data_IF_021608720355
#
_entry.id   IF_021608720355
#
_cell.length_a   1.000
_cell.length_b   1.000
_cell.length_c   1.000
_cell.angle_alpha   90.00
_cell.angle_beta   90.00
_cell.angle_gamma   90.00
#
_symmetry.space_group_name_H-M   'P 1'
#
loop_
_entity.id
_entity.type
_entity.pdbx_description
1 polymer ?
#
# COMPACT_ATOMS: atom_id res chain seq x y z
N UNK A 1 12.37 18.61 18.87
CA UNK A 1 14.14 17.63 18.69
C UNK A 1 13.80 16.89 17.82
N UNK A 2 14.22 17.11 16.71
CA UNK A 2 14.19 16.54 15.84
C UNK A 2 15.47 15.07 15.58
N UNK A 3 15.05 14.00 15.75
CA UNK A 3 15.89 12.78 15.62
C UNK A 3 16.02 12.70 13.78
N UNK A 4 17.55 12.60 13.42
CA UNK A 4 17.72 12.99 12.05
C UNK A 4 17.56 11.37 11.29
N UNK A 5 17.06 10.86 11.84
CA UNK A 5 16.17 9.49 11.36
C UNK A 5 15.19 9.65 11.32
N UNK A 6 14.21 10.85 11.60
CA UNK A 6 13.20 10.86 10.93
C UNK A 6 12.79 12.06 10.22
N UNK A 7 12.49 11.82 9.00
CA UNK A 7 11.93 12.66 7.91
C UNK A 7 10.16 13.09 8.19
N UNK A 8 9.67 14.27 8.98
CA UNK A 8 8.31 14.68 9.56
C UNK A 8 7.66 15.41 8.62
N UNK A 9 8.39 15.58 7.22
CA UNK A 9 8.23 16.17 6.14
C UNK A 9 6.25 16.47 5.65
N UNK A 10 5.72 15.48 6.39
CA UNK A 10 4.23 15.15 6.17
C UNK A 10 3.80 14.19 7.53
N UNK A 11 3.89 14.58 8.71
CA UNK A 11 3.87 13.90 9.92
C UNK A 11 2.51 14.20 10.27
N UNK A 12 1.39 13.25 11.08
CA UNK A 12 0.02 13.91 11.62
C UNK A 12 0.71 14.99 12.68
N UNK A 13 -0.74 15.93 13.57
CA UNK A 13 -0.29 16.63 14.23
C UNK A 13 0.08 15.57 15.48
N UNK A 14 1.08 16.40 16.27
CA UNK A 14 1.56 15.76 17.44
C UNK A 14 0.99 15.71 18.29
N UNK A 15 -0.33 16.38 18.27
CA UNK A 15 -1.63 15.67 19.41
C UNK A 15 -2.49 14.84 18.80
N UNK A 16 -2.42 14.54 17.53
CA UNK A 16 -2.84 13.02 17.66
C UNK A 16 -2.43 11.51 17.98
N UNK A 17 -3.60 10.44 18.39
CA UNK A 17 -3.04 9.38 18.60
C UNK A 17 -2.96 8.59 17.97
N UNK A 18 -1.91 7.88 17.59
CA UNK A 18 -1.50 6.40 16.90
C UNK A 18 -1.42 5.77 16.75
N UNK A 19 -1.49 4.67 15.95
CA UNK A 19 -1.45 3.16 16.45
C UNK A 19 -0.02 2.77 15.63
N UNK A 20 0.73 2.14 16.31
CA UNK A 20 2.25 1.93 16.11
C UNK A 20 2.12 0.34 15.86
N UNK A 21 2.62 -0.20 14.21
CA UNK A 21 2.16 -1.68 14.44
C UNK A 21 3.73 -2.47 14.60
N UNK A 22 3.86 -3.44 15.52
CA UNK A 22 5.47 -3.49 16.23
C UNK A 22 4.86 -5.18 15.75
N UNK A 23 6.06 -5.88 15.29
CA UNK A 23 6.16 -6.85 15.28
C UNK A 23 7.43 -8.20 16.26
N UNK A 24 7.95 -7.09 16.68
CA UNK A 24 9.51 -7.37 17.35
C UNK A 24 10.24 -7.66 16.76
N UNK A 25 10.14 -7.31 15.48
CA UNK A 25 11.47 -7.34 14.47
C UNK A 25 12.45 -5.93 14.52
N UNK A 26 13.85 -5.75 14.28
CA UNK A 26 14.70 -4.82 13.94
C UNK A 26 13.79 -3.57 14.38
N UNK A 27 13.22 -3.42 12.45
CA UNK A 27 12.45 -2.17 11.90
C UNK A 27 11.07 -1.74 13.29
N UNK A 28 10.41 -2.73 12.96
CA UNK A 28 9.23 -2.24 14.30
C UNK A 28 9.41 -1.82 15.54
N UNK A 29 10.66 -2.15 16.08
CA UNK A 29 10.87 -2.13 17.67
C UNK A 29 11.78 -0.88 17.47
N UNK A 30 12.37 -0.30 16.28
CA UNK A 30 13.41 0.85 16.33
C UNK A 30 12.67 2.19 16.16
N UNK A 31 11.11 1.86 15.27
CA UNK A 31 10.04 2.50 14.76
C UNK A 31 8.97 2.97 16.30
N UNK A 32 8.97 2.26 16.84
CA UNK A 32 8.23 2.02 18.34
C UNK A 32 9.21 3.16 19.67
N UNK A 33 10.15 2.58 19.22
CA UNK A 33 11.40 3.31 20.30
C UNK A 33 11.78 4.61 19.67
N UNK A 34 11.48 5.15 18.32
CA UNK A 34 11.83 6.39 18.03
C UNK A 34 10.55 7.35 18.07
N UNK A 35 8.97 6.73 18.18
CA UNK A 35 8.07 7.28 18.38
C UNK A 35 7.88 7.58 19.77
N UNK A 36 8.25 6.80 20.47
CA UNK A 36 8.54 7.22 22.06
C UNK A 36 9.54 8.11 22.30
N UNK A 37 10.70 8.35 22.05
CA UNK A 37 11.62 9.70 22.22
C UNK A 37 10.63 10.73 21.42
N UNK A 38 10.39 10.94 20.48
CA UNK A 38 9.99 11.95 19.78
C UNK A 38 8.36 12.78 19.88
N UNK A 39 7.75 11.78 19.91
CA UNK A 39 6.05 12.05 20.29
C UNK A 39 5.76 12.48 21.51
N UNK A 40 5.04 13.52 21.71
CA UNK A 40 4.85 14.05 22.47
C UNK A 40 3.80 13.21 23.73
N UNK A 41 3.87 12.73 24.86
CA UNK A 41 3.46 12.51 25.74
C UNK A 41 3.05 10.63 25.03
N UNK A 42 3.81 9.97 24.56
CA UNK A 42 3.58 8.60 23.87
C UNK A 42 2.87 7.84 25.00
N UNK A 43 2.80 7.84 26.15
CA UNK A 43 2.17 6.75 26.54
C UNK A 43 0.44 7.06 26.81
N UNK A 44 0.14 8.19 26.07
CA UNK A 44 -1.14 8.53 26.46
C UNK A 44 -1.66 8.58 25.10
N UNK A 45 -0.63 8.50 23.90
CA UNK A 45 -1.03 8.62 22.49
C UNK A 45 -0.84 7.68 21.90
N UNK A 46 0.30 6.76 21.97
CA UNK A 46 0.95 5.82 21.24
C UNK A 46 -0.09 4.75 21.57
N UNK A 47 -0.21 3.75 21.20
CA UNK A 47 -0.65 2.25 21.35
C UNK A 47 0.25 1.35 20.03
N UNK A 48 1.21 0.39 20.73
CA UNK A 48 1.45 -0.33 19.93
C UNK A 48 0.38 -1.44 19.39
N UNK A 49 0.30 -2.19 18.55
CA UNK A 49 -0.32 -2.92 17.77
C UNK A 49 0.29 -4.15 17.88
N UNK A 50 -0.04 -5.79 18.01
CA UNK A 50 0.89 -6.69 17.64
C UNK A 50 -0.10 -7.68 16.67
N UNK A 51 0.38 -8.35 15.95
CA UNK A 51 -0.50 -9.92 15.55
C UNK A 51 0.16 -10.83 15.46
N UNK A 52 -0.35 -11.75 16.24
CA UNK A 52 0.22 -12.77 16.65
C UNK A 52 -0.60 -14.38 15.68
N UNK A 53 0.16 -15.14 14.70
CA UNK A 53 -0.65 -15.76 13.64
C UNK A 53 -0.82 -16.95 14.63
N UNK A 54 0.16 -17.37 15.44
CA UNK A 54 0.21 -18.64 15.54
C UNK A 54 0.96 -19.69 14.52
N UNK A 55 1.59 -19.36 13.60
CA UNK A 55 2.03 -19.90 12.88
C UNK A 55 3.61 -20.74 12.71
N UNK A 56 4.14 -19.97 13.77
CA UNK A 56 5.16 -20.87 14.19
C UNK A 56 5.31 -21.29 15.86
N UNK A 57 3.70 -21.57 16.32
CA UNK A 57 3.96 -22.45 17.69
C UNK A 57 4.69 -21.36 19.00
N UNK A 58 6.18 -22.27 19.53
CA UNK A 58 6.69 -21.79 20.81
C UNK A 58 7.06 -20.13 19.94
N UNK A 59 7.85 -20.16 19.08
CA UNK A 59 8.56 -19.14 18.82
C UNK A 59 7.65 -17.82 18.50
N UNK A 60 6.14 -18.33 17.79
CA UNK A 60 4.81 -16.89 17.97
C UNK A 60 4.96 -16.22 19.19
N UNK A 61 4.74 -17.10 20.32
CA UNK A 61 4.73 -16.53 21.52
C UNK A 61 5.71 -16.19 22.38
N UNK A 62 6.80 -16.58 22.02
CA UNK A 62 8.15 -16.30 22.42
C UNK A 62 8.28 -14.36 21.39
N UNK A 63 7.97 -14.28 20.38
CA UNK A 63 7.90 -12.88 19.95
C UNK A 63 6.73 -12.51 20.47
N UNK A 64 5.62 -12.37 20.87
CA UNK A 64 4.16 -11.73 21.76
C UNK A 64 4.76 -11.49 23.24
N UNK A 65 5.74 -12.41 23.58
CA UNK A 65 6.36 -11.96 25.20
C UNK A 65 7.57 -10.79 24.56
N UNK A 66 8.12 -10.65 24.41
CA UNK A 66 9.49 -10.00 23.63
C UNK A 66 8.74 -8.77 23.40
N UNK A 67 7.74 -8.35 22.43
CA UNK A 67 6.75 -7.04 22.07
C UNK A 67 6.09 -6.68 23.90
N UNK A 68 5.78 -7.43 24.26
CA UNK A 68 4.81 -7.31 25.77
C UNK A 68 5.85 -6.86 26.60
N UNK A 69 7.13 -7.02 26.74
CA UNK A 69 8.21 -6.89 27.63
C UNK A 69 8.76 -5.19 27.37
N UNK A 70 8.93 -5.22 25.60
CA UNK A 70 9.22 -3.48 25.11
C UNK A 70 8.47 -2.70 25.68
N UNK A 71 7.03 -3.17 25.44
CA UNK A 71 5.78 -2.48 25.56
C UNK A 71 5.41 -2.23 27.21
N UNK A 72 5.79 -2.36 28.11
CA UNK A 72 6.21 -2.20 29.14
C UNK A 72 7.24 -1.34 29.63
N UNK A 73 8.33 -2.11 29.45
CA UNK A 73 9.68 -0.90 29.71
C UNK A 73 8.94 0.21 29.10
N UNK A 74 8.80 0.47 28.47
CA UNK A 74 8.49 2.00 27.35
C UNK A 74 7.09 2.75 28.14
N UNK A 75 6.41 1.84 29.11
CA UNK A 75 4.94 1.87 29.20
C UNK A 75 4.10 2.75 28.12
N UNK A 76 3.87 1.70 27.09
CA UNK A 76 3.28 2.04 25.90
C UNK A 76 2.10 0.58 26.11
N UNK A 77 0.72 1.23 25.68
CA UNK A 77 -0.35 0.84 25.95
C UNK A 77 -0.37 -0.19 24.65
N UNK A 78 -0.30 -1.29 24.81
CA UNK A 78 -0.50 -2.99 23.70
C UNK A 78 -1.55 -3.44 23.46
N UNK A 79 -1.75 -3.83 21.91
CA UNK A 79 -3.15 -4.17 21.90
C UNK A 79 -3.34 -5.43 21.02
N UNK A 80 -3.17 -6.89 21.09
CA UNK A 80 -2.86 -8.35 20.85
C UNK A 80 -3.77 -8.56 19.91
N UNK A 81 -3.83 -9.23 18.58
CA UNK A 81 -4.62 -9.83 18.14
C UNK A 81 -3.88 -11.33 18.03
N UNK A 82 -4.35 -12.11 18.75
CA UNK A 82 -4.34 -13.52 18.43
C UNK A 82 -4.84 -14.41 17.56
N UNK A 83 -4.31 -14.89 16.42
CA UNK A 83 -5.18 -15.77 15.30
C UNK A 83 -5.29 -16.89 15.91
N UNK A 84 -5.97 -17.65 16.53
CA UNK A 84 -6.48 -19.47 16.27
C UNK A 84 -6.54 -19.98 14.85
N UNK A 85 -6.16 -20.80 14.93
CA UNK A 85 -6.31 -21.85 13.48
C UNK A 85 -5.98 -21.21 12.17
N UNK A 86 -4.65 -20.12 11.99
CA UNK A 86 -4.59 -19.42 10.91
C UNK A 86 -4.69 -20.09 9.46
N UNK A 87 -3.55 -21.51 9.42
CA UNK A 87 -3.28 -22.68 8.56
C UNK A 87 -4.69 -22.88 8.36
N UNK A 88 -5.80 -23.52 9.04
CA UNK A 88 -7.02 -24.06 8.60
C UNK A 88 -7.59 -22.96 8.13
N UNK A 89 -7.84 -22.03 7.92
CA UNK A 89 -8.70 -20.86 7.21
C UNK A 89 -7.91 -20.66 5.90
N UNK A 90 -6.94 -20.91 5.84
CA UNK A 90 -6.22 -20.97 4.50
C UNK A 90 -6.66 -21.47 3.15
N UNK A 91 -7.03 -22.74 3.88
CA UNK A 91 -7.94 -23.97 3.05
C UNK A 91 -9.04 -23.45 2.65
N UNK A 92 -10.06 -22.46 2.74
CA UNK A 92 -11.15 -21.83 2.49
C UNK A 92 -10.94 -21.25 1.30
N UNK A 93 -10.12 -20.22 1.26
CA UNK A 93 -9.78 -19.33 -0.17
C UNK A 93 -8.80 -19.26 -0.65
N UNK A 94 -9.32 -19.02 -1.87
CA UNK A 94 -8.13 -18.76 -3.04
C UNK A 94 -7.15 -17.74 -3.15
N UNK A 95 -6.98 -17.29 -1.83
CA UNK A 95 -5.71 -16.07 -1.98
C UNK A 95 -4.65 -16.69 -1.24
N UNK A 96 -3.83 -16.01 -1.36
CA UNK A 96 -2.41 -16.76 -1.13
C UNK A 96 -1.55 -16.47 0.88
N UNK A 97 -1.42 -17.11 1.47
CA UNK A 97 -1.26 -16.85 2.72
C UNK A 97 -0.97 -15.55 3.22
N UNK A 98 -0.31 -14.98 2.52
CA UNK A 98 0.77 -13.71 3.10
C UNK A 98 -0.85 -12.25 2.49
N UNK A 99 -1.45 -12.38 1.50
CA UNK A 99 -2.68 -11.61 1.05
C UNK A 99 -3.57 -11.62 2.28
N UNK A 100 -3.73 -13.12 3.00
CA UNK A 100 -4.74 -13.33 4.27
C UNK A 100 -4.14 -12.65 5.23
N UNK A 101 -3.37 -12.94 5.90
CA UNK A 101 -2.45 -12.33 7.10
C UNK A 101 -1.96 -10.59 6.82
N UNK A 102 -2.44 -10.09 5.32
CA UNK A 102 -2.19 -8.99 5.35
C UNK A 102 -3.43 -8.12 5.44
N UNK A 103 -4.71 -8.88 4.92
CA UNK A 103 -6.22 -8.13 5.34
C UNK A 103 -6.57 -8.17 6.38
N UNK A 104 -6.07 -9.42 7.54
CA UNK A 104 -6.61 -9.58 8.65
C UNK A 104 -5.71 -8.48 9.69
N UNK A 105 -4.55 -8.41 9.12
CA UNK A 105 -3.77 -7.33 9.74
C UNK A 105 -4.54 -5.88 9.48
N UNK A 106 -4.96 -5.51 8.71
CA UNK A 106 -4.98 -4.25 8.12
C UNK A 106 -6.64 -3.87 8.82
N UNK A 107 -7.62 -4.95 9.02
CA UNK A 107 -8.77 -5.08 9.34
C UNK A 107 -8.20 -4.58 10.57
N UNK A 108 -7.32 -5.52 11.44
CA UNK A 108 -7.08 -5.19 12.91
C UNK A 108 -6.91 -4.35 13.13
N UNK A 109 -6.06 -2.90 12.71
CA UNK A 109 -5.47 -1.91 12.25
C UNK A 109 -6.45 -0.59 12.62
N UNK A 110 -7.58 -1.26 11.27
CA UNK A 110 -8.37 0.09 11.23
C UNK A 110 -9.47 -0.05 11.97
N UNK A 111 -9.82 -1.25 13.07
CA UNK A 111 -10.78 -1.54 14.06
C UNK A 111 -9.85 -0.82 15.39
N UNK A 112 -8.72 -0.64 15.37
CA UNK A 112 -8.32 -0.26 16.48
C UNK A 112 -8.09 1.37 16.29
N UNK A 113 -7.57 1.69 14.83
CA UNK A 113 -7.98 3.02 14.71
C UNK A 113 -9.21 4.25 15.20
N UNK A 114 -10.15 3.64 14.47
CA UNK A 114 -11.36 3.80 15.42
C UNK A 114 -11.91 3.49 16.83
N UNK A 115 -11.29 2.80 17.33
CA UNK A 115 -11.51 2.52 18.95
C UNK A 115 -10.70 3.50 19.31
N UNK A 116 -9.61 3.45 19.21
CA UNK A 116 -9.31 4.50 19.80
C UNK A 116 -9.08 6.30 19.42
N UNK A 117 -9.93 6.17 18.57
CA UNK A 117 -10.11 7.89 17.92
C UNK A 117 -8.32 8.13 17.44
N UNK A 118 -7.79 7.34 17.07
CA UNK A 118 -6.58 7.62 16.39
C UNK A 118 -6.15 8.10 15.01
N UNK A 119 -5.52 8.98 14.26
CA UNK A 119 -5.39 9.39 12.93
C UNK A 119 -4.94 8.40 12.24
N UNK A 120 -4.75 7.43 12.66
CA UNK A 120 -3.77 6.31 11.69
C UNK A 120 -2.95 5.47 12.23
N UNK A 121 -2.64 4.97 11.28
CA UNK A 121 -1.45 3.74 11.80
C UNK A 121 0.13 4.39 11.40
N UNK A 122 1.36 3.67 12.31
CA UNK A 122 2.65 4.11 11.88
C UNK A 122 2.68 2.83 11.38
N UNK A 123 3.73 2.41 10.18
CA UNK A 123 4.49 0.89 10.11
C UNK A 123 6.08 1.10 9.35
N UNK A 124 7.19 0.57 10.04
CA UNK A 124 8.16 0.58 10.12
C UNK A 124 8.71 -0.47 8.56
N UNK A 125 8.14 0.50 7.34
CA UNK A 125 8.81 0.35 6.11
C UNK A 125 9.81 1.32 6.08
N UNK A 126 11.22 0.91 5.60
CA UNK A 126 12.31 1.43 5.38
C UNK A 126 12.97 1.67 3.92
N UNK A 127 13.79 2.00 3.32
CA UNK A 127 14.15 2.72 2.31
C UNK A 127 14.90 1.58 1.23
N UNK A 128 15.15 0.49 1.83
CA UNK A 128 15.29 -0.88 1.29
C UNK A 128 13.70 -1.90 0.74
N UNK A 129 12.72 -1.52 1.92
CA UNK A 129 11.76 -2.03 1.17
C UNK A 129 10.78 -1.14 -0.14
N UNK A 130 11.58 0.11 0.07
CA UNK A 130 10.75 1.13 -1.23
C UNK A 130 11.38 0.79 -2.42
N UNK A 131 13.11 0.38 -2.13
CA UNK A 131 13.18 0.14 -3.46
C UNK A 131 13.21 -1.48 -3.78
N UNK A 132 12.77 -2.52 -3.16
CA UNK A 132 12.33 -3.79 -3.35
C UNK A 132 10.91 -3.51 -3.92
N UNK A 133 9.82 -2.61 -3.48
CA UNK A 133 8.52 -2.14 -4.06
C UNK A 133 8.68 -1.94 -5.34
N UNK A 134 9.95 -0.82 -5.68
CA UNK A 134 9.72 -0.28 -6.85
C UNK A 134 10.21 -1.26 -8.10
N UNK A 135 11.54 -1.93 -7.41
CA UNK A 135 11.93 -2.89 -8.59
C UNK A 135 11.11 -4.22 -8.98
N UNK A 136 10.28 -5.13 -7.63
CA UNK A 136 8.94 -6.13 -7.76
C UNK A 136 7.53 -5.42 -9.12
N UNK A 137 7.55 -3.80 -8.69
CA UNK A 137 6.60 -2.78 -9.63
C UNK A 137 6.91 -3.18 -11.23
N UNK A 138 7.88 -2.94 -11.13
CA UNK A 138 8.92 -2.58 -12.61
C UNK A 138 8.92 -3.58 -12.98
N UNK A 139 9.11 -5.06 -12.60
CA UNK A 139 9.47 -6.23 -13.24
C UNK A 139 8.20 -6.65 -13.56
N UNK A 140 7.17 -6.29 -13.19
CA UNK A 140 5.80 -6.46 -13.48
C UNK A 140 5.13 -5.79 -14.71
N UNK A 141 6.16 -4.90 -15.40
CA UNK A 141 5.69 -3.91 -16.32
C UNK A 141 4.42 -2.73 -15.62
N UNK A 142 4.96 -2.93 -14.07
CA UNK A 142 3.76 -1.42 -13.68
C UNK A 142 4.01 0.25 -14.48
N UNK A 143 3.08 0.67 -15.00
CA UNK A 143 3.18 2.33 -15.20
C UNK A 143 3.51 3.25 -13.84
N UNK A 144 3.26 4.38 -14.30
CA UNK A 144 3.70 5.44 -12.98
C UNK A 144 3.08 5.23 -11.92
N UNK A 145 1.82 5.10 -11.78
CA UNK A 145 1.16 4.41 -10.19
C UNK A 145 1.89 4.05 -9.66
N UNK A 146 2.28 2.79 -10.44
CA UNK A 146 2.91 1.39 -9.67
C UNK A 146 4.46 1.60 -9.60
N UNK A 147 5.12 2.17 -10.35
CA UNK A 147 6.64 2.55 -10.15
C UNK A 147 6.60 4.15 -8.91
N UNK A 148 5.72 4.50 -8.37
CA UNK A 148 5.53 5.44 -7.09
C UNK A 148 5.78 4.70 -5.82
N UNK A 149 5.93 2.98 -5.92
CA UNK A 149 6.25 2.35 -4.73
C UNK A 149 5.42 2.75 -3.46
N UNK A 150 5.77 2.74 -2.27
CA UNK A 150 5.11 3.13 -1.07
C UNK A 150 5.29 4.36 -0.98
N UNK A 151 3.81 4.82 -0.41
CA UNK A 151 3.87 5.95 -0.19
C UNK A 151 4.22 6.96 1.68
N UNK A 152 4.80 7.89 1.82
CA UNK A 152 4.95 8.26 3.19
C UNK A 152 3.49 8.12 4.08
N UNK A 153 2.27 8.73 3.17
CA UNK A 153 1.03 8.89 3.98
C UNK A 153 0.43 8.17 2.84
N UNK A 154 -0.44 7.15 3.23
CA UNK A 154 -1.34 6.56 1.94
C UNK A 154 -2.85 6.09 2.67
N UNK A 155 -3.72 6.49 2.42
CA UNK A 155 -5.21 6.32 2.73
C UNK A 155 -5.83 4.83 1.73
N UNK A 156 -5.73 3.69 2.44
CA UNK A 156 -6.19 2.43 2.30
C UNK A 156 -7.87 2.24 2.52
N UNK A 157 -8.45 2.09 1.45
CA UNK A 157 -9.96 1.94 1.36
C UNK A 157 -9.85 0.21 1.42
N UNK A 158 -10.80 -0.14 2.19
CA UNK A 158 -10.97 -1.86 2.22
C UNK A 158 -12.45 -1.77 1.62
N UNK A 159 -13.79 -1.77 1.97
CA UNK A 159 -14.93 -1.46 1.11
C UNK A 159 -15.22 -0.15 1.31
N UNK A 160 -16.34 0.50 0.71
CA UNK A 160 -17.16 1.43 0.19
C UNK A 160 -18.03 1.64 1.66
N UNK A 161 -18.21 0.99 2.34
CA UNK A 161 -18.62 0.86 3.90
C UNK A 161 -18.16 1.34 5.34
N UNK A 162 -16.72 1.30 4.73
CA UNK A 162 -15.70 1.16 6.41
C UNK A 162 -14.83 2.78 5.86
N UNK A 163 -14.06 3.57 7.25
CA UNK A 163 -13.82 4.06 7.45
C UNK A 163 -12.16 3.87 6.62
N UNK A 164 -11.97 4.90 5.61
CA UNK A 164 -10.53 4.83 5.01
C UNK A 164 -9.16 4.67 6.21
N UNK A 165 -8.33 3.57 6.40
CA UNK A 165 -7.09 3.31 6.88
C UNK A 165 -6.07 4.65 6.63
N UNK A 166 -5.28 5.85 7.13
CA UNK A 166 -4.50 5.91 7.19
C UNK A 166 -3.36 5.42 7.69
N UNK A 167 -2.00 5.37 6.73
CA UNK A 167 -0.48 4.50 7.03
C UNK A 167 -0.03 5.15 6.78
N UNK A 168 1.28 5.76 7.89
CA UNK A 168 2.25 6.26 7.80
C UNK A 168 3.36 5.71 7.87
N UNK A 169 4.61 5.59 6.94
CA UNK A 169 5.62 5.14 6.76
C UNK A 169 6.99 6.36 6.87
N UNK A 170 7.07 6.61 8.06
CA UNK A 170 7.89 7.55 9.04
C UNK A 170 9.95 7.67 8.37
N UNK A 171 9.92 5.61 8.40
CA UNK A 171 10.86 5.53 7.79
C UNK A 171 11.25 5.14 6.40
N UNK A 172 10.41 5.66 5.76
CA UNK A 172 11.22 5.02 3.95
C UNK A 172 12.24 5.93 3.58
N UNK A 173 12.47 6.58 4.36
CA UNK A 173 14.18 7.15 3.52
C UNK A 173 15.46 6.71 4.59
N UNK A 174 14.82 6.43 6.05
CA UNK A 174 16.13 5.49 6.66
C UNK A 174 16.44 4.05 6.06
N UNK A 175 17.78 3.72 6.03
CA UNK A 175 18.00 2.51 5.49
C UNK A 175 17.94 1.87 6.94
N UNK A 176 18.30 0.47 6.65
CA UNK A 176 17.88 -0.75 7.57
C UNK A 176 19.73 -0.82 8.82
N UNK A 177 20.39 -0.11 8.43
CA UNK A 177 21.69 -0.32 8.54
C UNK A 177 21.73 0.57 9.72
N UNK A 178 20.50 2.06 9.57
CA UNK A 178 20.79 2.97 11.00
C UNK A 178 19.72 2.63 11.43
N UNK A 179 18.80 1.28 11.35
CA UNK A 179 17.76 1.57 12.48
C UNK A 179 18.48 0.14 13.36
N UNK A 180 19.44 -0.52 12.93
CA UNK A 180 20.17 -1.61 13.58
C UNK A 180 21.32 -0.64 14.60
N UNK A 181 21.56 0.00 13.42
CA UNK A 181 22.97 1.31 14.88
C UNK A 181 22.07 1.96 16.11
N UNK A 182 20.82 2.42 15.51
CA UNK A 182 20.12 3.25 16.35
C UNK A 182 19.76 2.17 17.63
N UNK A 183 19.50 0.98 17.50
CA UNK A 183 19.05 -0.10 18.38
C UNK A 183 20.25 -0.06 19.21
N UNK A 184 21.26 -1.09 18.56
CA UNK A 184 22.82 -1.24 19.24
C UNK A 184 23.40 0.20 19.94
N UNK A 185 22.85 1.25 19.88
CA UNK A 185 23.62 2.28 20.21
C UNK A 185 23.01 2.73 21.99
N UNK A 186 21.66 1.91 21.85
CA UNK A 186 20.22 2.16 23.30
C UNK A 186 20.60 1.05 24.15
N UNK A 187 21.57 -0.29 23.66
CA UNK A 187 21.44 -1.53 24.03
C UNK A 187 19.73 -2.17 24.02
N UNK A 188 18.90 -2.08 22.76
CA UNK A 188 18.10 -2.12 22.65
C UNK A 188 17.91 -3.96 22.09
N UNK A 189 17.71 -5.19 22.58
CA UNK A 189 17.67 -6.08 21.84
C UNK A 189 16.19 -6.44 21.20
N UNK A 190 16.03 -7.00 19.70
CA UNK A 190 15.13 -7.16 19.20
C UNK A 190 14.68 -8.65 18.67
N UNK A 191 14.12 -9.33 18.12
CA UNK A 191 13.96 -10.94 17.59
C UNK A 191 14.41 -10.85 16.06
N UNK A 192 14.95 -11.84 15.75
CA UNK A 192 15.27 -12.24 14.13
C UNK A 192 14.33 -12.78 14.19
N UNK A 193 13.46 -12.59 12.57
CA UNK A 193 12.86 -13.59 11.87
C UNK A 193 13.47 -14.20 10.98
N UNK A 194 13.81 -15.47 10.81
CA UNK A 194 14.10 -16.93 10.61
C UNK A 194 13.24 -16.83 9.13
N UNK A 195 12.35 -16.28 9.11
CA UNK A 195 10.93 -16.54 7.74
C UNK A 195 11.93 -15.73 6.83
N UNK A 196 12.04 -14.58 6.76
CA UNK A 196 13.03 -13.76 5.76
C UNK A 196 13.80 -14.37 4.96
N UNK A 197 14.68 -15.58 5.41
CA UNK A 197 14.96 -16.45 4.91
C UNK A 197 14.64 -17.17 3.57
N UNK A 198 13.46 -17.90 3.60
CA UNK A 198 12.67 -18.22 2.66
C UNK A 198 12.73 -17.76 0.95
N UNK A 199 13.14 -18.14 0.25
CA UNK A 199 13.41 -18.08 -1.18
C UNK A 199 12.37 -18.36 -1.49
N UNK A 200 10.98 -19.02 -1.39
CA UNK A 200 10.14 -19.45 -2.13
C UNK A 200 8.87 -18.06 -2.05
N UNK A 201 9.19 -17.09 -1.81
CA UNK A 201 8.80 -15.81 -1.81
C UNK A 201 9.46 -14.60 -2.94
N UNK A 202 8.88 -14.43 -3.76
CA UNK A 202 9.65 -13.75 -4.92
C UNK A 202 9.88 -12.34 -4.43
N UNK A 203 9.41 -11.79 -3.18
CA UNK A 203 9.99 -10.66 -2.32
C UNK A 203 11.59 -10.74 -1.80
N UNK A 204 11.41 -12.03 -1.29
CA UNK A 204 12.59 -12.37 -0.85
C UNK A 204 13.96 -12.57 -1.89
N UNK A 205 13.83 -13.35 -3.04
CA UNK A 205 14.32 -13.40 -3.83
C UNK A 205 14.44 -11.74 -4.54
N UNK A 206 14.04 -10.76 -4.80
CA UNK A 206 14.34 -9.74 -4.70
C UNK A 206 15.08 -9.00 -4.00
N UNK A 207 15.19 -9.33 -2.72
CA UNK A 207 16.08 -8.72 -1.62
C UNK A 207 17.16 -9.63 -1.22
N UNK A 208 17.78 -10.62 -1.75
CA UNK A 208 18.56 -11.74 -1.62
C UNK A 208 19.43 -11.89 -3.07
N UNK A 209 18.73 -12.05 -4.17
CA UNK A 209 19.49 -12.29 -5.17
C UNK A 209 18.86 -11.30 -6.11
N UNK A 210 18.33 -10.65 -6.28
CA UNK A 210 17.88 -9.80 -7.72
C UNK A 210 18.93 -8.24 -7.48
N UNK A 211 18.56 -7.73 -5.94
CA UNK A 211 18.95 -6.63 -5.62
C UNK A 211 20.85 -6.48 -5.38
N UNK A 212 20.79 -7.62 -4.67
CA UNK A 212 22.60 -7.79 -4.73
C UNK A 212 23.09 -8.29 -6.23
N UNK A 213 22.74 -9.08 -6.65
CA UNK A 213 22.82 -8.87 -8.05
C UNK A 213 23.58 -7.79 -8.86
N UNK A 214 22.26 -7.06 -8.87
CA UNK A 214 22.36 -5.43 -9.42
C UNK A 214 23.19 -4.16 -9.08
N UNK A 215 23.50 -4.59 -7.82
CA UNK A 215 23.99 -3.51 -6.71
C UNK A 215 25.65 -3.73 -7.31
N UNK A 216 25.85 -4.85 -7.89
CA UNK A 216 27.66 -5.20 -8.43
C UNK A 216 27.67 -3.70 -9.99
N UNK A 217 26.56 -3.23 -10.16
CA UNK A 217 26.69 -2.50 -11.60
C UNK A 217 26.54 -1.09 -10.93
N UNK A 218 25.69 -0.89 -9.78
CA UNK A 218 25.69 0.12 -8.94
C UNK A 218 24.77 0.45 -7.39
N UNK A 219 26.57 0.57 -6.61
CA UNK A 219 26.24 -0.18 -5.30
C UNK A 219 25.45 0.70 -4.95
N UNK A 220 24.57 1.86 -5.09
CA UNK A 220 23.78 2.97 -4.77
C UNK A 220 22.42 2.29 -5.14
N UNK A 221 22.13 1.36 -6.03
CA UNK A 221 20.99 1.35 -6.37
C UNK A 221 19.92 1.40 -5.45
N UNK A 222 19.66 0.60 -4.36
CA UNK A 222 18.81 0.80 -3.42
C UNK A 222 18.44 2.49 -3.34
N UNK A 223 19.11 3.32 -3.25
CA UNK A 223 18.85 4.95 -3.05
C UNK A 223 18.46 5.71 -4.17
N UNK A 224 18.99 4.93 -5.59
CA UNK A 224 18.45 4.87 -7.22
C UNK A 224 16.54 4.82 -6.78
N UNK A 225 17.26 3.90 -6.54
CA UNK A 225 15.40 3.13 -7.00
C UNK A 225 14.38 3.99 -5.89
N UNK A 226 14.82 4.20 -4.81
CA UNK A 226 14.07 4.43 -3.65
C UNK A 226 13.65 6.02 -4.08
N UNK A 227 14.46 6.82 -4.64
CA UNK A 227 14.83 8.35 -5.11
C UNK A 227 13.70 8.15 -6.77
N UNK A 228 13.81 7.44 -7.54
CA UNK A 228 12.84 6.87 -8.80
C UNK A 228 11.21 7.17 -8.44
N UNK A 229 11.02 5.87 -7.24
CA UNK A 229 10.03 6.00 -6.81
C UNK A 229 9.10 7.38 -6.19
N UNK A 230 10.18 8.48 -5.18
CA UNK A 230 9.55 9.40 -5.12
C UNK A 230 9.12 10.56 -6.41
N UNK A 231 10.23 10.58 -7.34
CA UNK A 231 10.31 11.81 -8.18
C UNK A 231 8.83 10.84 -9.18
N UNK A 232 8.43 9.78 -9.37
CA UNK A 232 7.29 9.59 -10.19
C UNK A 232 6.34 9.16 -8.90
N UNK A 233 6.13 9.08 -7.71
CA UNK A 233 5.23 9.50 -6.95
C UNK A 233 4.61 10.97 -6.97
N UNK A 234 5.48 11.74 -7.36
CA UNK A 234 5.10 13.13 -7.29
C UNK A 234 4.36 13.57 -8.78
N UNK A 235 5.27 12.85 -9.60
CA UNK A 235 4.51 13.20 -11.27
C UNK A 235 3.52 12.34 -11.00
N UNK A 236 2.68 11.25 -10.82
CA UNK A 236 1.45 10.64 -10.58
C UNK A 236 0.64 11.53 -10.17
N UNK A 237 1.00 11.36 -8.54
CA UNK A 237 0.20 13.21 -7.85
C UNK A 237 -0.42 13.92 -8.63
N UNK A 238 0.53 14.25 -9.57
CA UNK A 238 0.55 15.51 -10.53
C UNK A 238 -0.56 15.25 -11.23
N UNK A 239 -0.70 14.33 -12.14
CA UNK A 239 -1.28 13.93 -13.48
C UNK A 239 -2.87 13.38 -13.10
N UNK A 240 -3.06 12.88 -11.91
CA UNK A 240 -4.25 12.82 -11.23
C UNK A 240 -4.82 13.72 -10.77
N UNK A 241 -4.33 14.66 -10.34
CA UNK A 241 -4.47 16.44 -9.89
C UNK A 241 -5.25 17.20 -11.20
N UNK A 242 -4.40 16.98 -12.25
CA UNK A 242 -4.46 17.62 -13.61
C UNK A 242 -5.95 17.00 -14.17
N UNK A 243 -5.64 15.32 -13.96
CA UNK A 243 -6.98 14.44 -14.85
C UNK A 243 -8.19 15.04 -13.59
N UNK A 244 -8.26 15.48 -12.70
CA UNK A 244 -9.81 15.74 -11.59
C UNK A 244 -10.35 17.35 -12.76
N UNK A 245 -8.98 18.29 -12.96
CA UNK A 245 -9.24 18.74 -13.06
C UNK A 245 -9.84 19.00 -15.13
N UNK A 246 -9.28 18.22 -15.46
CA UNK A 246 -9.83 17.86 -17.09
C UNK A 246 -11.28 17.26 -16.84
N UNK A 247 -11.42 16.29 -16.11
CA UNK A 247 -12.26 15.15 -16.08
C UNK A 247 -13.78 15.86 -16.19
N UNK A 248 -13.96 17.35 -15.33
CA UNK A 248 -14.76 17.94 -15.15
C UNK A 248 -15.29 18.46 -17.12
N UNK A 249 -14.49 18.84 -17.81
CA UNK A 249 -15.15 18.94 -19.31
C UNK A 249 -15.67 17.56 -20.26
N UNK A 250 -15.60 16.86 -19.62
CA UNK A 250 -16.52 15.05 -20.18
C UNK A 250 -17.81 14.64 -19.85
N UNK A 251 -18.37 16.20 -19.34
CA UNK A 251 -19.91 15.81 -18.83
C UNK A 251 -20.24 14.43 -18.10
N UNK A 252 -19.10 13.92 -18.01
CA UNK A 252 -19.39 12.58 -17.62
C UNK A 252 -20.86 11.88 -16.56
N UNK A 253 -21.18 10.98 -16.84
CA UNK A 253 -22.60 10.29 -16.08
C UNK A 253 -22.41 8.87 -15.55
N UNK A 254 -22.28 9.35 -14.09
CA UNK A 254 -22.38 7.64 -12.87
C UNK A 254 -23.50 7.22 -12.99
N UNK A 255 -23.56 5.86 -12.98
CA UNK A 255 -24.47 4.84 -12.61
C UNK A 255 -23.85 3.89 -11.45
N UNK A 256 -24.61 3.08 -10.84
CA UNK A 256 -24.00 2.06 -10.01
C UNK A 256 -23.04 0.94 -10.39
N UNK A 257 -23.70 0.82 -12.04
CA UNK A 257 -22.89 -0.15 -12.86
C UNK A 257 -22.26 0.60 -13.85
N UNK A 258 -22.33 1.56 -14.66
CA UNK A 258 -21.88 2.14 -15.76
C UNK A 258 -21.40 3.33 -15.34
N UNK A 259 -20.19 3.81 -16.49
CA UNK A 259 -19.92 5.31 -16.79
C UNK A 259 -19.87 5.76 -18.03
N UNK A 260 -20.39 6.83 -18.60
CA UNK A 260 -20.47 7.13 -19.80
C UNK A 260 -20.05 8.69 -20.05
N UNK A 261 -19.61 9.08 -20.82
CA UNK A 261 -19.05 10.37 -21.03
C UNK A 261 -19.20 11.06 -23.01
N UNK A 262 -18.88 11.84 -23.00
CA UNK A 262 -18.60 12.98 -24.57
C UNK A 262 -17.71 12.21 -25.16
N UNK A 263 -17.94 11.40 -25.81
CA UNK A 263 -16.59 10.93 -26.86
C UNK A 263 -15.72 11.95 -27.75
N UNK A 264 -16.02 13.08 -28.14
CA UNK A 264 -15.65 14.51 -28.44
C UNK A 264 -14.82 14.86 -27.64
N UNK A 265 -15.48 15.24 -26.42
CA UNK A 265 -14.75 15.72 -25.22
C UNK A 265 -13.69 14.78 -25.14
N UNK A 266 -13.15 13.28 -24.65
CA UNK A 266 -12.60 12.29 -24.15
C UNK A 266 -11.59 12.15 -25.10
N UNK A 267 -11.79 12.04 -26.64
CA UNK A 267 -10.71 12.44 -27.78
C UNK A 267 -9.88 13.56 -27.72
N UNK A 268 -10.48 14.49 -27.14
CA UNK A 268 -9.71 15.80 -27.06
C UNK A 268 -8.37 16.00 -26.01
N UNK A 269 -8.53 14.90 -25.15
CA UNK A 269 -7.51 14.95 -23.74
C UNK A 269 -6.39 14.23 -24.41
N UNK A 270 -5.50 14.89 -23.40
CA UNK A 270 -3.87 13.68 -23.90
C UNK A 270 -4.02 12.22 -23.88
N UNK A 271 -3.38 11.29 -24.67
CA UNK A 271 -3.58 9.89 -24.72
C UNK A 271 -2.76 9.30 -23.03
N UNK A 272 -2.22 10.13 -22.62
CA UNK A 272 -1.81 9.92 -21.01
C UNK A 272 -3.06 10.15 -19.72
N UNK A 273 -3.82 10.70 -20.19
CA UNK A 273 -4.87 11.11 -19.55
C UNK A 273 -6.05 10.35 -19.63
N UNK A 274 -6.14 10.18 -20.83
CA UNK A 274 -7.39 9.05 -21.68
C UNK A 274 -7.07 7.57 -21.36
N UNK A 275 -5.75 7.03 -21.18
CA UNK A 275 -5.43 5.61 -20.28
C UNK A 275 -5.75 5.63 -19.02
N UNK A 276 -5.49 6.80 -18.23
CA UNK A 276 -5.56 7.03 -16.42
C UNK A 276 -6.89 6.86 -16.41
N UNK A 277 -7.59 7.95 -17.21
CA UNK A 277 -9.38 7.59 -17.05
C UNK A 277 -9.68 6.15 -17.03
N UNK A 278 -9.70 6.29 -17.86
CA UNK A 278 -9.99 4.46 -18.27
C UNK A 278 -9.56 3.31 -17.45
N UNK A 279 -8.73 3.23 -17.18
CA UNK A 279 -8.01 2.64 -15.79
C UNK A 279 -8.89 3.18 -14.39
N UNK A 280 -8.71 4.23 -14.07
CA UNK A 280 -9.79 5.19 -12.79
C UNK A 280 -11.06 4.82 -12.74
N UNK A 281 -11.80 4.44 -13.93
CA UNK A 281 -13.28 4.31 -13.97
C UNK A 281 -13.20 3.02 -13.88
N UNK A 282 -12.58 2.28 -14.61
CA UNK A 282 -12.97 0.54 -14.06
C UNK A 282 -12.48 0.02 -12.80
N UNK A 283 -11.64 0.65 -11.83
CA UNK A 283 -11.02 0.41 -10.57
C UNK A 283 -11.98 1.03 -9.69
N UNK A 284 -12.83 1.93 -10.11
CA UNK A 284 -14.17 2.08 -9.49
C UNK A 284 -15.20 1.85 -9.92
N UNK A 285 -15.56 1.25 -11.07
CA UNK A 285 -16.80 -0.12 -11.47
C UNK A 285 -16.69 -1.30 -10.89
N UNK A 286 -15.54 -1.87 -10.76
CA UNK A 286 -15.13 -2.95 -10.34
C UNK A 286 -15.35 -3.50 -8.75
N UNK A 287 -14.25 -2.21 -8.17
CA UNK A 287 -13.52 -2.43 -7.08
C UNK A 287 -12.42 -2.89 -6.86
N UNK A 288 -12.31 -3.92 -7.48
CA UNK A 288 -10.15 -4.12 -8.25
C UNK A 288 -9.51 -2.74 -8.34
N UNK A 289 -8.52 -3.70 -7.17
CA UNK A 289 -7.48 -2.74 -7.56
C UNK A 289 -6.67 -3.09 -8.09
N UNK A 290 -6.24 -4.50 -9.08
CA UNK A 290 -6.16 -5.39 -10.13
C UNK A 290 -6.75 -4.40 -11.69
N UNK A 291 -6.09 -3.13 -11.59
CA UNK A 291 -6.92 -2.62 -12.99
C UNK A 291 -6.40 -3.07 -14.19
N UNK A 292 -7.19 -2.90 -15.69
CA UNK A 292 -6.75 -3.53 -17.08
C UNK A 292 -5.53 -3.13 -17.59
N UNK A 293 -5.35 -4.77 -17.94
CA UNK A 293 -3.76 -4.39 -19.03
C UNK A 293 -3.40 -3.43 -20.07
N UNK A 294 -2.30 -3.55 -20.52
CA UNK A 294 -1.88 -2.49 -21.22
C UNK A 294 -3.03 -2.43 -22.35
N UNK A 295 -2.96 -4.00 -22.86
CA UNK A 295 -3.56 -4.09 -24.21
C UNK A 295 -5.19 -3.86 -24.15
N UNK A 296 -5.87 -4.15 -22.81
CA UNK A 296 -6.94 -3.67 -22.62
C UNK A 296 -7.25 -2.31 -23.00
N UNK A 297 -6.78 -1.64 -21.82
CA UNK A 297 -6.92 -0.21 -22.43
C UNK A 297 -6.42 0.35 -23.85
N UNK A 298 -5.66 0.13 -24.48
CA UNK A 298 -5.09 0.57 -25.69
C UNK A 298 -6.99 -0.03 -26.71
N UNK A 299 -7.63 -1.50 -26.23
CA UNK A 299 -8.63 -1.56 -27.05
C UNK A 299 -9.49 -0.78 -26.98
N UNK A 300 -10.12 -0.15 -25.43
CA UNK A 300 -10.69 0.53 -25.01
C UNK A 300 -10.70 1.86 -26.12
N UNK A 301 -9.75 2.39 -26.11
CA UNK A 301 -9.06 3.89 -27.02
C UNK A 301 -9.47 3.47 -28.30
N UNK A 302 -9.13 2.23 -29.01
CA UNK A 302 -9.53 2.04 -30.31
C UNK A 302 -10.83 2.01 -30.65
N UNK A 303 -11.53 1.45 -29.60
CA UNK A 303 -12.56 1.18 -30.13
C UNK A 303 -13.60 2.75 -29.84
N UNK A 304 -13.41 3.55 -28.45
CA UNK A 304 -13.81 4.71 -28.43
C UNK A 304 -13.05 6.09 -29.16
N UNK A 305 -11.98 5.62 -30.22
CA UNK A 305 -11.74 6.39 -31.50
C UNK A 305 -12.70 6.28 -32.31
N UNK A 306 -13.81 5.14 -32.43
CA UNK A 306 -14.55 5.18 -33.62
C UNK A 306 -14.13 4.22 -34.49
N UNK A 307 -13.13 3.16 -34.06
CA UNK A 307 -13.03 2.36 -35.31
C UNK A 307 -13.94 0.94 -35.34
N UNK A 308 -13.91 1.49 -34.37
CA UNK A 308 -15.18 -0.46 -34.09
C UNK A 308 -16.58 -0.02 -33.81
N UNK A 309 -17.51 -0.63 -34.08
CA UNK A 309 -19.42 -0.16 -33.17
C UNK A 309 -19.77 -1.19 -32.57
N UNK A 310 -20.13 -1.23 -31.42
CA UNK A 310 -20.65 -2.21 -30.46
C UNK A 310 -20.51 -2.60 -29.35
N UNK A 311 -20.54 -2.78 -28.38
CA UNK A 311 -20.72 -3.27 -27.01
C UNK A 311 -19.40 -4.45 -27.17
N UNK A 312 -18.15 -4.31 -26.56
CA UNK A 312 -16.84 -5.44 -26.16
C UNK A 312 -16.58 -5.28 -24.73
N UNK A 313 -16.82 -7.01 -24.75
CA UNK A 313 -16.18 -7.46 -23.64
C UNK A 313 -14.27 -7.44 -23.29
N UNK A 314 -14.35 -6.31 -22.51
CA UNK A 314 -13.17 -6.02 -22.64
C UNK A 314 -11.96 -6.65 -20.84
N UNK A 315 -12.89 -7.94 -20.36
CA UNK A 315 -12.25 -8.17 -19.43
C UNK A 315 -12.78 -8.09 -17.72
N UNK A 316 -12.61 -8.38 -16.87
CA UNK A 316 -13.09 -8.61 -15.61
C UNK A 316 -14.40 -8.00 -15.52
N UNK A 317 -15.31 -8.64 -16.37
CA UNK A 317 -16.78 -8.20 -15.98
C UNK A 317 -17.15 -7.09 -16.52
N UNK A 318 -16.20 -6.03 -17.54
CA UNK A 318 -16.20 -5.14 -18.08
C UNK A 318 -16.71 -5.06 -19.57
N UNK A 319 -17.77 -4.41 -19.60
CA UNK A 319 -17.94 -3.96 -21.45
C UNK A 319 -17.65 -2.77 -21.65
N UNK A 320 -17.40 -2.07 -22.99
CA UNK A 320 -16.97 -0.49 -23.44
C UNK A 320 -17.67 -0.42 -24.32
N UNK A 321 -18.13 0.44 -25.15
CA UNK A 321 -18.76 0.95 -26.14
C UNK A 321 -19.18 2.17 -26.77
N UNK A 322 -19.73 2.47 -28.15
CA UNK A 322 -20.14 3.71 -27.92
C UNK A 322 -21.73 3.71 -28.38
N UNK A 323 -22.31 4.69 -27.88
CA UNK A 323 -23.63 5.04 -28.04
C UNK A 323 -24.24 6.39 -28.37
N UNK A 324 -24.38 6.91 -29.90
CA UNK A 324 -24.27 8.08 -30.59
C UNK A 324 -23.01 8.69 -30.31
N UNK A 325 -23.68 10.01 -29.37
CA UNK A 325 -21.89 11.02 -29.10
C UNK A 325 -21.53 10.33 -27.79
N UNK A 326 -21.51 9.40 -27.15
CA UNK A 326 -21.52 9.29 -26.00
C UNK A 326 -20.30 7.43 -25.95
N UNK A 327 -19.21 7.66 -25.00
CA UNK A 327 -18.56 6.56 -24.85
C UNK A 327 -18.88 6.01 -23.55
N UNK A 328 -18.75 4.89 -23.38
CA UNK A 328 -19.52 4.19 -22.25
C UNK A 328 -18.35 2.93 -21.73
N UNK A 329 -18.09 2.45 -20.47
CA UNK A 329 -17.76 1.80 -19.87
C UNK A 329 -18.47 0.59 -18.89
N UNK A 330 -18.94 -0.13 -18.86
CA UNK A 330 -19.93 -1.00 -18.16
C UNK A 330 -19.76 -2.43 -17.60
N UNK A 331 -20.04 -2.28 -16.16
CA UNK A 331 -19.75 -3.96 -15.09
C UNK A 331 -20.56 -4.27 -15.93
N UNK A 332 -20.57 -5.42 -16.36
CA UNK A 332 -21.74 -6.65 -16.59
C UNK A 332 -21.66 -7.54 -15.53
N UNK A 333 -20.95 -7.55 -14.86
CA UNK A 333 -21.34 -8.79 -13.89
C UNK A 333 -21.73 -8.45 -12.21
N UNK A 334 -22.48 -7.40 -12.57
CA UNK A 334 -23.36 -6.75 -11.79
C UNK A 334 -24.93 -6.63 -12.61
N UNK A 335 -25.38 -8.21 -12.10
CA UNK A 335 -26.73 -8.77 -12.58
C UNK A 335 -27.73 -7.67 -12.17
N UNK A 336 -28.83 -6.99 -12.65
CA UNK A 336 -29.59 -5.95 -12.22
C UNK A 336 -30.32 -6.81 -10.85
N UNK A 337 -29.83 -6.41 -10.23
CA UNK A 337 -31.30 -6.08 -8.74
C UNK A 337 -32.16 -5.44 -8.68
#
# INVERSE_FOLDING_TARGET
MTNPLFSFSRSPSSRSRLIVGISGGCDSTALLRLMVECWPNPSQKIVAAHVNYGLRGKQSQADEKAVRRLCARWKIRLKVLKVRDFKKRLHQNQKSLQDQARELRYSFFQRLVRQEGAWGMAVAHHLEDQAETVLDRFLRGSGAKGLSGLREIQTLTFSDSEPVLKVWRPLLRTTKKSLEDYLKSRNIDWREDESNEKLAYRRNQIRHEVLPFLSRWNPRLTEVLARMGEVTAAEDQFMDQFLEKTASNLKGRWTKSAYRCQGPAFQKMHPALQRRWIRRTAEKLTGEARGLSFDQVEEILRLWGGRKKGPRDVGYGLSAGIEGSWVYLKNSGLKKS
#
